data_IF_627486390043
#
_entry.id   IF_627486390043
#
_cell.length_a   1.000
_cell.length_b   1.000
_cell.length_c   1.000
_cell.angle_alpha   90.00
_cell.angle_beta   90.00
_cell.angle_gamma   90.00
#
_symmetry.space_group_name_H-M   'P 1'
#
loop_
_entity.id
_entity.type
_entity.pdbx_description
1 polymer ?
#
# COMPACT_ATOMS: atom_id res chain seq x y z
N UNK A 1 -18.32 16.03 11.06
CA UNK A 1 -17.45 15.52 10.08
C UNK A 1 -18.67 15.36 9.05
N UNK A 2 -18.03 15.82 7.49
CA UNK A 2 -18.70 15.69 6.50
C UNK A 2 -19.07 13.98 6.02
N UNK A 3 -20.34 13.44 5.92
CA UNK A 3 -20.20 12.34 5.55
C UNK A 3 -19.69 12.05 3.99
N UNK A 4 -18.53 11.71 3.56
CA UNK A 4 -18.15 10.85 2.55
C UNK A 4 -19.05 9.50 2.23
N UNK A 5 -19.99 9.87 1.11
CA UNK A 5 -20.44 8.88 0.49
C UNK A 5 -20.04 7.93 -0.09
N UNK A 6 -20.07 6.58 0.17
CA UNK A 6 -19.18 5.57 -0.26
C UNK A 6 -20.41 4.25 -0.72
N UNK A 7 -20.50 4.11 -1.92
CA UNK A 7 -21.12 2.80 -2.65
C UNK A 7 -20.03 1.79 -2.63
N UNK A 8 -19.22 1.56 -3.18
CA UNK A 8 -18.31 1.19 -3.06
C UNK A 8 -16.66 1.46 -3.11
N UNK A 9 -15.80 0.24 -2.28
CA UNK A 9 -14.63 0.82 -2.24
C UNK A 9 -13.40 -0.26 -2.72
N UNK A 10 -12.93 -0.01 -3.67
CA UNK A 10 -11.90 -1.14 -4.28
C UNK A 10 -10.36 -0.74 -4.18
N UNK A 11 -9.26 -1.64 -3.39
CA UNK A 11 -8.42 -1.53 -3.40
C UNK A 11 -7.53 -2.41 -3.88
N UNK A 12 -6.40 -1.55 -4.19
CA UNK A 12 -5.09 -2.39 -4.94
C UNK A 12 -3.78 -2.35 -4.08
N UNK A 13 -3.14 -3.21 -3.88
CA UNK A 13 -1.72 -3.02 -3.53
C UNK A 13 -1.08 -4.63 -3.35
N UNK A 14 0.02 -4.36 -1.86
CA UNK A 14 0.59 -5.68 -1.53
C UNK A 14 0.69 -6.01 -0.19
N UNK A 15 1.64 -6.53 0.35
CA UNK A 15 1.89 -6.94 2.01
C UNK A 15 1.08 -5.87 2.47
N UNK A 16 1.11 -4.35 2.63
CA UNK A 16 0.65 -3.31 3.25
C UNK A 16 -0.49 -3.51 3.30
N UNK A 17 -1.24 -3.50 2.32
CA UNK A 17 -2.73 -3.10 2.17
C UNK A 17 -3.38 -5.01 2.05
N UNK A 18 -2.75 -6.03 2.02
CA UNK A 18 -3.93 -7.03 2.08
C UNK A 18 -4.29 -7.52 3.65
N UNK A 19 -6.08 -7.89 2.85
CA UNK A 19 -6.67 -8.14 4.34
C UNK A 19 -6.83 -9.50 4.79
N UNK A 20 -5.82 -10.45 4.27
CA UNK A 20 -5.94 -11.79 4.60
C UNK A 20 -7.12 -12.33 4.31
N UNK A 21 -6.91 -13.41 3.77
CA UNK A 21 -8.39 -14.87 3.11
C UNK A 21 -9.52 -14.91 3.95
N UNK A 22 -9.16 -14.36 5.39
CA UNK A 22 -10.04 -14.73 6.67
C UNK A 22 -11.38 -13.32 6.73
N UNK A 23 -10.94 -12.08 5.75
CA UNK A 23 -11.34 -10.86 5.80
C UNK A 23 -13.25 -10.75 5.53
N UNK A 24 -13.37 -11.49 4.08
CA UNK A 24 -14.59 -11.22 4.08
C UNK A 24 -14.40 -12.17 2.34
N UNK A 25 -15.67 -12.62 2.13
CA UNK A 25 -15.88 -13.01 0.24
C UNK A 25 -15.14 -12.38 -0.63
N UNK A 26 -15.04 -10.94 -0.44
CA UNK A 26 -14.05 -10.62 -1.60
C UNK A 26 -13.04 -9.72 -1.61
N UNK A 27 -12.27 -10.70 -0.34
CA UNK A 27 -11.09 -10.63 0.52
C UNK A 27 -10.01 -11.67 -0.43
N UNK A 28 -9.08 -11.21 -1.48
CA UNK A 28 -8.32 -11.55 -2.57
C UNK A 28 -6.80 -12.47 -1.81
N UNK A 29 -6.34 -11.39 -0.85
CA UNK A 29 -5.18 -11.76 -0.67
C UNK A 29 -5.08 -13.52 0.32
N UNK A 30 -3.73 -13.38 1.34
CA UNK A 30 -2.84 -14.34 1.65
C UNK A 30 -3.25 -14.06 3.39
N UNK A 31 -2.72 -12.81 3.72
CA UNK A 31 -2.53 -12.74 4.80
C UNK A 31 -2.67 -11.13 5.44
N UNK A 32 -3.11 -10.39 6.30
CA UNK A 32 -2.76 -9.43 7.32
C UNK A 32 -1.32 -9.56 7.52
N UNK A 33 -0.48 -8.95 7.04
CA UNK A 33 0.80 -8.34 7.63
C UNK A 33 0.80 -7.48 8.64
N UNK A 34 0.07 -7.27 9.65
CA UNK A 34 -0.27 -6.85 10.68
C UNK A 34 -0.84 -7.44 11.98
N UNK A 35 -0.86 -7.11 13.45
CA UNK A 35 -1.65 -7.48 14.49
C UNK A 35 -3.03 -7.40 14.32
N UNK A 36 -3.49 -6.71 13.35
CA UNK A 36 -4.86 -6.92 13.50
C UNK A 36 -5.26 -6.02 12.35
N UNK A 37 -6.52 -5.87 12.19
CA UNK A 37 -7.17 -4.88 10.85
C UNK A 37 -6.03 -4.07 10.16
N UNK A 38 -5.83 -4.13 9.27
CA UNK A 38 -5.41 -3.27 7.78
C UNK A 38 -5.63 -1.96 7.43
N UNK A 39 -4.66 -0.63 7.02
CA UNK A 39 -5.33 0.24 6.67
C UNK A 39 -6.98 -0.14 5.75
N UNK A 40 -7.05 -0.51 4.78
CA UNK A 40 -8.61 -0.32 4.28
C UNK A 40 -9.72 -1.08 4.86
N UNK A 41 -9.69 -1.85 6.01
CA UNK A 41 -10.36 -2.77 6.33
C UNK A 41 -11.11 -1.25 7.54
N UNK A 42 -10.26 -0.56 8.16
CA UNK A 42 -10.71 0.74 9.06
C UNK A 42 -10.94 1.57 7.81
N UNK A 43 -10.60 1.94 7.05
CA UNK A 43 -11.53 3.16 6.16
C UNK A 43 -12.56 2.79 5.85
N UNK A 44 -13.27 0.67 4.97
CA UNK A 44 -14.29 0.59 4.79
C UNK A 44 -15.48 1.11 6.64
N UNK A 45 -14.71 0.56 7.43
CA UNK A 45 -15.29 0.76 8.64
C UNK A 45 -15.78 2.56 9.07
N UNK A 46 -15.10 2.72 8.56
CA UNK A 46 -15.05 4.84 9.00
C UNK A 46 -15.83 5.18 7.90
N UNK A 47 -16.18 4.60 6.22
CA UNK A 47 -16.89 5.30 5.29
C UNK A 47 -18.21 4.77 5.00
N UNK A 48 -18.30 3.07 5.81
CA UNK A 48 -19.92 2.38 5.89
C UNK A 48 -20.29 2.40 4.63
N UNK A 49 -18.87 2.15 3.31
CA UNK A 49 -19.12 1.36 2.31
C UNK A 49 -20.53 0.52 1.78
N UNK A 50 -21.19 0.35 0.96
CA UNK A 50 -21.91 -0.95 0.85
C UNK A 50 -21.33 -1.89 0.24
N UNK A 51 -20.36 -1.77 -0.65
CA UNK A 51 -19.54 -2.94 -1.13
C UNK A 51 -18.07 -2.70 -0.66
N UNK A 52 -17.10 -3.72 -0.32
CA UNK A 52 -15.81 -3.78 -0.37
C UNK A 52 -15.15 -4.69 -1.05
N UNK A 53 -13.82 -4.30 -1.62
CA UNK A 53 -13.65 -5.42 -2.54
C UNK A 53 -11.90 -5.11 -2.54
N UNK A 54 -11.25 -6.11 -1.95
CA UNK A 54 -9.87 -6.08 -1.46
C UNK A 54 -9.07 -6.62 -2.48
N UNK A 55 -8.27 -6.25 -3.39
CA UNK A 55 -7.28 -7.22 -4.33
C UNK A 55 -5.97 -7.20 -4.10
N UNK A 56 -5.59 -6.42 -3.32
CA UNK A 56 -3.87 -6.75 -2.84
C UNK A 56 -3.42 -8.48 -1.98
N UNK A 57 -2.88 -8.48 -2.83
CA UNK A 57 -1.97 -9.90 -2.28
C UNK A 57 -0.55 -8.95 -1.69
N UNK A 58 -0.14 -9.93 -0.35
CA UNK A 58 1.05 -10.33 0.53
C UNK A 58 2.15 -10.29 -0.71
N UNK A 59 3.38 -10.39 -1.00
CA UNK A 59 4.39 -10.26 -2.25
C UNK A 59 3.98 -9.72 -3.50
N UNK A 60 3.28 -9.00 -3.99
CA UNK A 60 2.67 -8.33 -4.73
C UNK A 60 3.90 -7.82 -5.43
N UNK A 61 3.90 -8.11 -6.47
CA UNK A 61 5.30 -6.72 -7.48
C UNK A 61 4.45 -6.20 -8.28
N UNK A 62 5.34 -5.43 -8.67
CA UNK A 62 4.68 -3.74 -9.81
C UNK A 62 4.15 -4.56 -10.80
N UNK A 63 4.42 -5.61 -11.06
CA UNK A 63 3.98 -6.36 -12.72
C UNK A 63 2.47 -6.83 -12.47
N UNK A 64 2.70 -8.11 -13.40
CA UNK A 64 1.94 -9.53 -12.95
C UNK A 64 2.17 -10.58 -12.11
N UNK A 65 3.62 -10.53 -11.43
CA UNK A 65 3.92 -11.34 -10.75
C UNK A 65 3.93 -11.56 -9.28
N UNK A 66 4.15 -12.57 -8.61
CA UNK A 66 4.29 -12.18 -7.00
C UNK A 66 5.44 -12.70 -6.79
N UNK A 67 6.09 -12.35 -5.53
CA UNK A 67 7.36 -12.39 -4.75
C UNK A 67 7.54 -14.16 -5.20
N UNK A 68 6.80 -15.11 -4.64
CA UNK A 68 6.76 -16.73 -4.52
C UNK A 68 6.63 -17.62 -5.88
N UNK A 69 5.60 -16.46 -6.58
CA UNK A 69 5.59 -17.28 -8.21
C UNK A 69 4.94 -16.65 -8.81
N UNK A 70 4.72 -17.14 -10.35
CA UNK A 70 4.70 -16.07 -11.64
C UNK A 70 3.09 -16.20 -12.00
N UNK A 71 2.99 -15.34 -12.95
CA UNK A 71 1.64 -15.09 -13.32
C UNK A 71 0.26 -14.46 -12.99
N UNK A 72 0.31 -14.56 -11.61
CA UNK A 72 -0.65 -13.56 -11.04
C UNK A 72 -0.26 -12.98 -9.67
N UNK A 73 -1.43 -12.13 -9.02
CA UNK A 73 -1.10 -11.16 -8.03
C UNK A 73 -0.48 -10.07 -7.40
N UNK A 74 0.50 -9.68 -9.07
CA UNK A 74 1.05 -8.62 -8.67
C UNK A 74 0.01 -7.20 -8.87
N UNK A 75 0.61 -6.37 -9.35
CA UNK A 75 -0.67 -5.00 -9.20
C UNK A 75 -0.82 -4.93 -10.60
N UNK A 76 -0.26 -5.19 -11.61
CA UNK A 76 -0.60 -4.80 -12.88
C UNK A 76 -1.97 -6.30 -13.39
N UNK A 77 -1.92 -7.79 -12.96
CA UNK A 77 -2.32 -8.47 -12.83
C UNK A 77 -4.09 -8.49 -12.20
N UNK A 78 -3.45 -7.82 -10.72
CA UNK A 78 -4.66 -7.34 -9.53
C UNK A 78 -6.05 -6.19 -10.43
N UNK A 79 -5.69 -5.06 -10.91
CA UNK A 79 -5.89 -3.99 -11.65
C UNK A 79 -6.80 -4.54 -13.31
N UNK A 80 -5.89 -5.64 -14.18
CA UNK A 80 -6.69 -6.17 -15.21
C UNK A 80 -7.67 -7.10 -14.77
N UNK A 81 -7.66 -7.73 -13.83
CA UNK A 81 -8.50 -9.03 -13.26
C UNK A 81 -9.80 -8.39 -12.93
N UNK A 82 -9.78 -6.85 -12.23
CA UNK A 82 -10.73 -6.57 -11.88
C UNK A 82 -11.25 -5.94 -13.11
N UNK A 83 -11.01 -5.39 -13.95
CA UNK A 83 -11.84 -4.63 -15.20
C UNK A 83 -11.90 -6.23 -16.24
N UNK A 84 -11.60 -7.28 -16.25
CA UNK A 84 -12.23 -8.27 -16.82
C UNK A 84 -13.71 -8.97 -16.39
N UNK A 85 -13.26 -8.90 -15.05
CA UNK A 85 -14.47 -9.31 -14.23
C UNK A 85 -15.86 -8.44 -14.60
N UNK A 86 -15.30 -7.20 -13.68
CA UNK A 86 -16.46 -6.28 -13.56
C UNK A 86 -17.11 -5.32 -14.99
N UNK A 87 -17.52 -5.78 -15.65
CA UNK A 87 -18.07 -5.47 -16.99
C UNK A 87 -18.77 -4.17 -16.80
N UNK A 88 -19.39 -4.16 -15.46
CA UNK A 88 -20.53 -2.76 -15.24
C UNK A 88 -19.64 -2.17 -13.17
N UNK A 89 -19.29 -1.24 -13.43
CA UNK A 89 -18.58 -0.27 -12.30
C UNK A 89 -20.01 -0.15 -11.65
N UNK A 90 -20.26 0.30 -10.37
CA UNK A 90 -21.38 1.47 -9.86
C UNK A 90 -20.60 2.55 -10.16
N UNK A 91 -21.90 2.94 -9.80
CA UNK A 91 -22.42 4.37 -9.93
C UNK A 91 -21.44 5.16 -8.71
N UNK A 92 -20.67 5.71 -9.10
CA UNK A 92 -18.99 6.84 -8.65
C UNK A 92 -18.64 5.99 -7.18
N UNK A 93 -17.65 4.48 -8.01
CA UNK A 93 -16.96 3.98 -6.73
C UNK A 93 -15.48 4.73 -6.42
N UNK A 94 -15.13 4.73 -5.16
CA UNK A 94 -14.08 4.91 -4.71
C UNK A 94 -12.63 3.71 -5.05
N UNK A 95 -12.22 4.52 -5.65
CA UNK A 95 -10.60 3.10 -5.66
C UNK A 95 -9.46 3.37 -5.65
N UNK A 96 -8.52 2.68 -4.74
CA UNK A 96 -7.40 3.28 -3.63
C UNK A 96 -6.51 2.35 -4.41
N UNK A 97 -5.28 3.01 -5.09
CA UNK A 97 -4.33 1.80 -5.57
C UNK A 97 -2.87 2.53 -4.34
N UNK A 98 -2.82 1.56 -4.07
CA UNK A 98 -1.35 1.39 -3.25
C UNK A 98 0.08 0.89 -4.28
N UNK A 99 0.63 1.81 -4.79
CA UNK A 99 2.09 1.29 -5.30
C UNK A 99 3.10 0.42 -4.82
N UNK A 100 2.77 -0.88 -5.15
CA UNK A 100 3.54 -2.01 -4.78
C UNK A 100 5.36 -1.72 -5.52
N UNK A 101 6.14 -2.93 -5.60
CA UNK A 101 7.26 -3.23 -5.56
C UNK A 101 8.39 -2.94 -4.84
N UNK A 102 7.92 -2.75 -3.35
CA UNK A 102 9.17 -2.58 -2.35
C UNK A 102 10.04 -4.05 -2.47
N UNK A 103 9.19 -5.02 -2.55
CA UNK A 103 9.58 -6.48 -2.19
C UNK A 103 10.62 -6.94 -3.41
N UNK A 104 9.99 -6.43 -4.42
CA UNK A 104 11.08 -6.69 -5.42
C UNK A 104 12.65 -6.11 -5.54
N UNK A 105 12.72 -4.37 -5.33
CA UNK A 105 13.40 -3.70 -4.51
C UNK A 105 14.64 -4.25 -4.15
N UNK A 106 14.20 -5.36 -2.57
CA UNK A 106 14.54 -5.50 -1.67
C UNK A 106 15.17 -6.88 -2.14
N UNK A 107 14.51 -7.49 -2.77
CA UNK A 107 15.08 -8.94 -2.88
C UNK A 107 15.78 -9.36 -4.14
N UNK A 108 15.60 -8.01 -5.35
CA UNK A 108 16.96 -8.56 -6.21
C UNK A 108 18.19 -8.48 -6.08
N UNK A 109 18.39 -7.78 -5.14
CA UNK A 109 19.46 -7.07 -4.50
C UNK A 109 20.42 -8.63 -3.56
N UNK A 110 19.30 -9.35 -3.35
CA UNK A 110 20.03 -11.23 -3.00
C UNK A 110 20.65 -11.86 -4.32
N UNK A 111 19.62 -11.38 -4.95
CA UNK A 111 20.23 -12.36 -6.81
C UNK A 111 21.07 -11.39 -7.62
N UNK A 112 22.55 -11.03 -7.42
CA UNK A 112 23.28 -10.55 -8.47
C UNK A 112 23.09 -10.35 -9.52
N UNK A 113 22.60 -11.29 -10.55
CA UNK A 113 22.29 -11.58 -11.68
C UNK A 113 21.23 -11.23 -12.87
N UNK A 114 20.18 -10.16 -12.05
CA UNK A 114 19.24 -9.48 -12.55
C UNK A 114 19.49 -7.95 -13.14
N UNK A 115 20.24 -7.81 -13.94
CA UNK A 115 19.91 -6.68 -14.17
C UNK A 115 19.71 -5.25 -13.93
N UNK A 116 20.63 -3.97 -13.71
CA UNK A 116 20.36 -2.69 -13.29
C UNK A 116 19.02 -2.16 -13.62
N UNK A 117 18.32 -2.82 -13.81
CA UNK A 117 17.02 -1.80 -14.27
C UNK A 117 16.08 -2.16 -13.68
N UNK A 118 15.85 -2.58 -12.77
CA UNK A 118 14.79 -2.74 -12.17
C UNK A 118 13.73 -2.03 -11.46
N UNK A 119 14.13 -0.54 -11.32
CA UNK A 119 13.73 0.70 -10.48
C UNK A 119 13.07 1.41 -12.14
N UNK A 120 13.65 1.03 -13.26
CA UNK A 120 12.88 1.41 -14.24
C UNK A 120 11.60 0.80 -14.81
N UNK A 121 11.97 -0.46 -14.23
CA UNK A 121 10.95 -1.61 -14.48
C UNK A 121 9.56 -1.01 -13.54
N UNK A 122 9.79 -0.86 -12.56
CA UNK A 122 9.33 -0.78 -11.80
C UNK A 122 8.58 0.51 -11.87
N UNK A 123 8.83 1.55 -12.38
CA UNK A 123 8.48 3.01 -12.68
C UNK A 123 7.56 2.55 -13.89
N UNK A 124 8.03 1.68 -15.01
CA UNK A 124 6.70 1.65 -15.97
C UNK A 124 5.22 0.83 -15.82
N UNK A 125 5.59 0.12 -14.67
CA UNK A 125 4.75 -0.68 -14.05
C UNK A 125 3.67 0.16 -13.53
N UNK A 126 4.36 0.50 -13.02
CA UNK A 126 3.87 1.80 -12.02
C UNK A 126 2.42 2.56 -12.47
N UNK A 127 3.44 3.79 -13.97
CA UNK A 127 2.82 4.45 -14.82
C UNK A 127 1.85 3.68 -15.53
N UNK A 128 1.54 2.21 -16.08
CA UNK A 128 0.70 1.50 -16.59
C UNK A 128 -0.43 1.18 -15.52
N UNK A 129 -0.19 0.91 -14.39
CA UNK A 129 -1.18 0.92 -13.58
C UNK A 129 -2.00 1.59 -13.44
N UNK A 130 -1.57 3.25 -12.95
CA UNK A 130 -2.23 4.13 -12.76
C UNK A 130 -2.47 4.83 -14.38
N UNK A 131 -2.36 4.70 -15.26
CA UNK A 131 -2.97 5.13 -16.46
C UNK A 131 -3.91 4.08 -16.93
N UNK A 132 -3.98 2.57 -16.67
CA UNK A 132 -4.66 1.65 -16.83
C UNK A 132 -6.19 2.14 -16.15
N UNK A 133 -6.00 2.50 -14.81
CA UNK A 133 -6.73 3.33 -14.17
C UNK A 133 -7.78 3.94 -14.51
N UNK A 134 -6.72 5.19 -14.29
CA UNK A 134 -7.45 6.30 -15.38
C UNK A 134 -8.21 6.69 -16.15
N UNK A 135 -7.94 5.30 -17.47
CA UNK A 135 -8.13 5.90 -18.84
C UNK A 135 -9.43 4.91 -18.91
N UNK A 136 -9.24 3.88 -17.60
CA UNK A 136 -10.72 2.94 -18.02
C UNK A 136 -11.83 3.04 -17.01
N UNK A 137 -11.50 4.39 -16.27
CA UNK A 137 -12.68 4.70 -14.93
C UNK A 137 -13.42 6.12 -15.56
N UNK A 138 -14.91 5.81 -15.92
CA UNK A 138 -15.40 7.11 -16.69
C UNK A 138 -16.00 8.28 -15.40
N UNK A 139 -16.31 7.41 -14.20
CA UNK A 139 -16.59 8.27 -12.77
C UNK A 139 -15.81 7.49 -11.53
N UNK A 140 -16.14 7.83 -10.56
CA UNK A 140 -15.77 7.83 -9.18
C UNK A 140 -14.44 8.67 -8.87
N UNK A 141 -13.96 8.33 -7.69
CA UNK A 141 -12.64 9.00 -7.02
C UNK A 141 -11.80 7.86 -7.16
N UNK A 142 -10.34 8.18 -8.16
CA UNK A 142 -9.12 7.33 -7.95
C UNK A 142 -8.10 8.22 -7.07
N UNK A 143 -7.66 7.54 -6.01
CA UNK A 143 -6.61 7.71 -5.14
C UNK A 143 -5.35 6.99 -5.44
N UNK A 144 -4.24 7.52 -5.68
CA UNK A 144 -3.25 6.94 -5.91
C UNK A 144 -1.90 7.11 -4.37
N UNK A 145 -1.91 6.44 -3.75
CA UNK A 145 -0.79 6.18 -2.78
C UNK A 145 0.47 5.46 -3.40
N UNK A 146 1.65 6.57 -3.01
CA UNK A 146 2.96 6.67 -3.25
C UNK A 146 3.87 4.89 -2.67
N UNK A 147 4.73 4.92 -3.50
CA UNK A 147 5.38 3.87 -2.83
C UNK A 147 5.96 3.97 -1.14
N UNK A 148 5.93 3.07 -0.32
CA UNK A 148 6.68 2.87 1.05
C UNK A 148 8.00 2.97 1.41
N UNK A 149 8.10 4.27 1.80
CA UNK A 149 9.45 3.79 2.28
C UNK A 149 10.24 3.24 3.68
N UNK A 150 11.23 2.41 3.51
CA UNK A 150 10.88 1.55 4.48
C UNK A 150 12.21 1.89 5.71
N UNK A 151 12.91 3.04 5.80
CA UNK A 151 13.84 3.90 6.31
C UNK A 151 13.38 3.51 7.63
N UNK A 152 12.18 3.70 8.51
CA UNK A 152 11.64 3.59 9.63
C UNK A 152 11.26 2.69 10.06
N UNK A 153 11.51 1.61 9.11
CA UNK A 153 11.13 0.10 9.87
C UNK A 153 12.03 -0.19 11.00
N UNK A 154 12.22 -0.70 11.65
CA UNK A 154 13.26 -1.62 12.40
C UNK A 154 14.32 -2.47 11.96
N UNK A 155 13.41 -3.41 10.90
CA UNK A 155 14.08 -3.90 9.74
C UNK A 155 14.93 -3.45 8.94
N UNK A 156 15.13 -2.34 8.73
CA UNK A 156 15.84 -1.57 7.89
C UNK A 156 17.14 -1.47 8.38
N UNK A 157 17.29 -0.84 9.54
CA UNK A 157 18.89 -1.08 10.01
C UNK A 157 19.57 -2.00 10.12
N UNK A 158 18.67 -3.22 10.25
CA UNK A 158 19.12 -4.42 10.41
C UNK A 158 20.10 -4.93 8.55
N UNK A 159 18.67 -4.50 8.10
CA UNK A 159 19.36 -4.88 6.69
C UNK A 159 20.36 -4.23 5.81
N UNK A 160 20.48 -2.52 6.30
CA UNK A 160 21.51 -1.44 5.84
C UNK A 160 22.79 -2.11 6.16
N UNK A 161 23.05 -2.19 7.47
CA UNK A 161 23.97 -3.13 8.59
C UNK A 161 24.99 -4.14 7.88
N UNK A 162 24.10 -4.54 6.95
CA UNK A 162 24.52 -6.04 6.95
C UNK A 162 25.61 -6.70 5.36
N UNK A 163 25.94 -5.07 5.18
CA UNK A 163 26.80 -4.85 3.80
C UNK A 163 26.29 -4.30 2.83
N UNK A 164 25.08 -3.86 3.08
CA UNK A 164 24.19 -3.04 1.81
C UNK A 164 24.54 -1.97 2.16
N UNK A 165 25.09 -1.00 2.74
CA UNK A 165 26.19 0.09 2.42
C UNK A 165 25.87 1.01 1.06
N UNK A 166 26.28 0.04 -0.04
CA UNK A 166 25.71 0.76 -1.30
C UNK A 166 24.47 1.07 -1.94
N UNK A 167 23.43 0.54 -1.31
CA UNK A 167 21.85 0.43 -1.78
C UNK A 167 21.18 1.06 -0.85
N UNK A 168 20.96 2.67 -1.12
CA UNK A 168 20.17 3.51 -0.61
C UNK A 168 19.14 3.01 -1.04
N UNK A 169 18.18 2.12 -0.48
CA UNK A 169 16.71 1.94 -0.90
C UNK A 169 15.64 3.42 -0.75
N UNK A 170 16.28 4.20 0.35
CA UNK A 170 15.40 5.16 0.23
C UNK A 170 15.61 6.05 -0.98
N UNK A 171 16.73 5.99 -1.10
CA UNK A 171 16.88 7.05 -2.35
C UNK A 171 16.16 6.59 -3.90
N UNK A 172 15.85 5.12 -4.45
CA UNK A 172 15.43 4.82 -4.86
C UNK A 172 14.04 4.70 -4.70
N UNK A 173 13.34 4.56 -3.49
CA UNK A 173 11.57 4.84 -3.61
C UNK A 173 11.52 6.05 -3.36
N UNK A 174 12.62 7.31 -2.91
CA UNK A 174 12.46 8.84 -3.53
C UNK A 174 12.11 8.84 -5.17
N UNK A 175 13.30 7.82 -5.64
CA UNK A 175 12.98 8.17 -7.28
C UNK A 175 11.84 7.79 -7.61
N UNK A 176 11.51 6.86 -7.79
CA UNK A 176 10.27 6.07 -7.79
C UNK A 176 9.31 7.23 -7.62
N UNK A 177 9.00 7.69 -6.41
CA UNK A 177 7.80 8.23 -5.91
C UNK A 177 8.41 9.50 -6.53
N UNK A 178 9.29 9.98 -7.21
CA UNK A 178 9.29 11.45 -7.68
C UNK A 178 8.39 11.14 -9.05
N UNK A 179 8.33 10.01 -9.64
CA UNK A 179 8.19 10.05 -11.13
C UNK A 179 6.52 9.80 -10.94
N UNK A 180 6.42 8.95 -9.80
CA UNK A 180 5.28 8.90 -9.66
C UNK A 180 3.94 10.29 -9.25
N UNK A 181 4.75 11.64 -9.02
CA UNK A 181 4.36 12.40 -8.58
C UNK A 181 4.20 13.36 -9.82
N UNK A 182 5.05 12.97 -10.97
CA UNK A 182 5.13 14.15 -12.11
C UNK A 182 3.99 13.52 -12.84
N UNK A 183 3.61 12.21 -13.14
CA UNK A 183 2.58 11.63 -13.53
C UNK A 183 1.45 11.75 -13.22
N UNK A 184 1.48 11.95 -11.41
CA UNK A 184 -0.14 12.72 -10.95
C UNK A 184 -0.27 13.96 -11.45
N UNK A 185 0.89 14.94 -11.20
CA UNK A 185 0.93 16.05 -11.65
C UNK A 185 0.02 16.55 -12.90
N UNK A 186 0.52 15.94 -14.38
CA UNK A 186 -0.05 15.91 -15.58
C UNK A 186 -1.27 15.78 -15.42
N UNK A 187 -1.28 14.08 -14.70
CA UNK A 187 -3.08 13.39 -14.89
C UNK A 187 -3.71 13.80 -13.83
N UNK A 188 -3.16 14.52 -12.82
CA UNK A 188 -4.57 14.75 -12.04
C UNK A 188 -5.20 16.21 -12.42
N UNK A 189 -4.11 17.10 -13.35
CA UNK A 189 -5.10 18.06 -13.90
C UNK A 189 -5.74 18.21 -14.82
N UNK A 190 -5.74 17.01 -15.75
CA UNK A 190 -6.43 16.69 -16.90
C UNK A 190 -7.97 15.91 -15.79
N UNK A 191 -7.62 15.14 -15.22
CA UNK A 191 -8.77 14.91 -14.28
C UNK A 191 -9.35 15.33 -12.67
N UNK A 192 -9.86 15.61 -12.04
CA UNK A 192 -10.14 15.96 -10.89
C UNK A 192 -10.92 14.85 -10.38
N UNK A 193 -11.04 14.23 -10.70
CA UNK A 193 -11.56 13.01 -10.11
C UNK A 193 -10.11 12.04 -9.67
N UNK A 194 -9.13 12.44 -9.99
CA UNK A 194 -7.77 11.67 -9.43
C UNK A 194 -7.21 12.45 -8.73
N UNK A 195 -6.47 11.96 -7.95
CA UNK A 195 -6.14 12.62 -6.03
C UNK A 195 -4.47 11.55 -5.91
N UNK A 196 -3.65 12.11 -5.27
CA UNK A 196 -2.26 11.77 -4.94
C UNK A 196 -2.42 11.72 -3.57
N UNK A 197 -2.40 10.56 -2.25
CA UNK A 197 -2.39 10.46 -1.06
C UNK A 197 -0.58 10.06 -0.57
N UNK A 198 -0.31 11.00 -0.24
CA UNK A 198 1.14 10.42 0.36
C UNK A 198 1.37 9.70 1.58
N UNK A 199 1.22 8.63 1.20
CA UNK A 199 1.20 7.38 2.44
C UNK A 199 2.63 7.36 3.49
N UNK A 200 3.75 7.82 2.78
CA UNK A 200 4.67 8.21 3.49
C UNK A 200 4.51 8.94 4.41
N UNK A 201 4.06 10.54 4.30
CA UNK A 201 3.46 11.31 5.13
C UNK A 201 2.52 10.92 6.33
N UNK A 202 1.57 10.48 5.77
CA UNK A 202 0.78 9.48 6.52
C UNK A 202 1.10 8.64 7.50
N UNK A 203 1.98 7.67 7.28
CA UNK A 203 2.99 6.66 8.27
C UNK A 203 3.99 7.46 9.51
N UNK A 204 4.82 8.59 8.44
CA UNK A 204 5.29 9.46 9.95
C UNK A 204 4.66 10.06 10.79
N UNK A 205 3.55 10.96 10.60
CA UNK A 205 2.18 11.18 11.53
C UNK A 205 1.64 9.91 12.28
N UNK A 206 1.48 9.03 11.92
CA UNK A 206 0.67 7.89 12.52
C UNK A 206 1.69 7.20 13.47
N UNK A 207 3.07 7.30 13.23
CA UNK A 207 4.15 6.20 14.05
C UNK A 207 5.02 7.57 15.47
N UNK A 208 4.20 8.69 14.98
CA UNK A 208 4.53 10.14 15.88
C UNK A 208 4.20 9.36 17.64
N UNK A 209 5.19 8.99 18.49
CA UNK A 209 4.76 8.61 19.69
C UNK A 209 4.23 7.38 20.13
N UNK A 210 4.45 6.92 19.06
CA UNK A 210 5.58 5.46 19.24
C UNK A 210 6.84 4.88 19.09
N UNK A 211 6.94 3.77 19.71
CA UNK A 211 8.27 2.94 19.50
C UNK A 211 8.54 2.13 18.18
N UNK A 212 9.34 2.99 17.36
CA UNK A 212 10.36 2.57 16.30
C UNK A 212 11.46 1.80 15.94
N UNK A 213 11.64 1.54 17.46
CA UNK A 213 13.27 1.25 16.98
C UNK A 213 13.53 -0.33 17.39
N UNK A 214 12.19 -1.06 17.50
CA UNK A 214 11.51 -2.22 17.85
C UNK A 214 10.50 -2.73 17.41
N UNK A 215 10.63 -3.85 16.87
CA UNK A 215 9.22 -4.77 17.38
C UNK A 215 8.42 -4.92 18.40
N UNK A 216 7.35 -4.99 18.21
CA UNK A 216 6.43 -5.51 19.05
C UNK A 216 6.67 -7.36 19.51
N UNK A 217 7.11 -7.60 20.80
CA UNK A 217 7.31 -9.18 20.89
C UNK A 217 6.79 -9.55 21.87
N UNK A 218 5.47 -10.68 21.61
CA UNK A 218 4.93 -11.22 22.91
C UNK A 218 5.92 -11.79 24.00
N UNK A 219 7.89 -11.82 24.29
CA UNK A 219 8.39 -12.71 24.78
C UNK A 219 9.37 -11.24 26.11
N UNK A 220 8.48 -10.43 26.41
CA UNK A 220 9.07 -9.66 27.36
C UNK A 220 8.53 -10.32 28.83
N UNK A 221 9.20 -10.43 29.99
CA UNK A 221 8.41 -10.58 31.35
C UNK A 221 7.52 -9.54 31.87
N UNK A 222 7.44 -8.63 31.64
CA UNK A 222 6.50 -7.70 31.82
C UNK A 222 5.22 -7.00 30.55
N UNK A 223 5.26 -7.60 29.86
CA UNK A 223 3.96 -7.52 28.39
C UNK A 223 2.73 -7.88 29.09
N UNK A 224 2.27 -6.83 28.96
CA UNK A 224 1.04 -6.74 29.28
C UNK A 224 -0.22 -6.42 27.58
N UNK A 225 -1.35 -7.12 27.79
CA UNK A 225 -2.11 -6.12 26.18
C UNK A 225 -1.69 -4.79 25.85
N UNK A 226 -1.93 -4.02 26.86
CA UNK A 226 -2.13 -2.77 26.51
C UNK A 226 -0.77 -1.72 25.49
N UNK A 227 0.32 -2.53 26.06
CA UNK A 227 1.82 -2.09 25.65
C UNK A 227 1.80 -2.78 24.17
N UNK A 228 0.73 -2.96 23.61
CA UNK A 228 0.62 -3.21 22.37
C UNK A 228 0.67 -2.16 21.60
N UNK A 229 0.05 -1.05 21.99
CA UNK A 229 -0.37 0.54 21.36
C UNK A 229 0.84 1.37 21.56
N UNK A 230 2.06 1.02 22.15
CA UNK A 230 2.88 1.76 22.24
C UNK A 230 4.01 1.76 21.39
N UNK A 231 3.81 0.49 20.52
CA UNK A 231 4.39 -0.11 19.15
C UNK A 231 4.51 0.59 17.88
N UNK A 232 5.03 1.04 16.98
CA UNK A 232 4.65 1.58 15.59
C UNK A 232 4.54 0.42 14.54
N UNK A 233 5.42 -1.13 15.25
CA UNK A 233 5.24 -2.23 13.87
C UNK A 233 5.30 -3.69 14.58
N UNK A 234 4.14 -4.44 14.10
CA UNK A 234 3.91 -6.12 14.67
C UNK A 234 5.19 -6.52 14.77
N UNK A 235 6.25 -6.16 13.46
CA UNK A 235 7.38 -6.91 13.25
C UNK A 235 8.46 -5.74 12.43
N UNK A 236 9.56 -6.94 12.03
CA UNK A 236 10.40 -5.85 11.58
C UNK A 236 10.11 -4.97 10.34
N UNK A 237 9.05 -5.22 9.79
CA UNK A 237 8.96 -4.88 8.26
C UNK A 237 7.29 -3.92 8.25
N UNK A 238 6.12 -4.61 8.87
CA UNK A 238 5.28 -3.99 8.94
C UNK A 238 4.70 -3.37 10.40
N UNK A 239 3.68 -2.30 10.54
CA UNK A 239 2.85 -1.81 11.58
C UNK A 239 2.14 -2.88 11.79
N UNK A 240 2.22 -1.93 13.20
CA UNK A 240 0.70 -1.85 13.79
C UNK A 240 -0.55 -1.43 13.25
N UNK A 241 -1.60 -2.73 13.87
CA UNK A 241 -3.01 -2.06 13.45
C UNK A 241 -3.37 -0.38 14.02
N UNK A 242 -2.56 -0.15 14.94
CA UNK A 242 -2.78 0.97 15.49
C UNK A 242 -2.28 2.23 14.39
N UNK A 243 -1.42 1.70 13.84
CA UNK A 243 -0.76 3.02 12.53
C UNK A 243 -1.27 2.66 11.88
N UNK A 244 -2.42 1.61 10.94
CA UNK A 244 -2.80 1.24 10.02
C UNK A 244 -4.41 2.05 10.19
N UNK A 245 -4.80 2.27 11.65
CA UNK A 245 -6.23 2.40 11.63
C UNK A 245 -5.91 4.54 11.71
N UNK A 246 -4.98 4.79 12.02
CA UNK A 246 -4.30 6.31 12.24
C UNK A 246 -4.08 6.59 10.68
N UNK A 247 -3.49 5.96 9.70
CA UNK A 247 -3.61 5.97 8.46
C UNK A 247 -5.17 5.68 7.53
N UNK A 248 -5.97 5.43 8.14
CA UNK A 248 -7.26 5.62 7.72
C UNK A 248 -7.92 6.50 8.04
N UNK A 249 -7.53 7.22 9.37
CA UNK A 249 -8.05 8.62 9.84
C UNK A 249 -7.42 10.03 9.08
N UNK A 250 -6.39 9.68 8.71
CA UNK A 250 -6.13 10.54 7.55
C UNK A 250 -6.71 10.76 6.54
N UNK A 251 -6.83 9.55 6.11
CA UNK A 251 -7.09 9.08 4.18
C UNK A 251 -8.95 9.57 4.35
N UNK A 252 -9.57 9.51 5.13
CA UNK A 252 -11.53 9.80 5.87
C UNK A 252 -10.99 11.68 5.34
N UNK A 253 -10.71 11.79 6.32
CA UNK A 253 -9.57 13.54 6.49
C UNK A 253 -9.60 14.29 4.93
N UNK A 254 -8.93 13.31 4.31
CA UNK A 254 -7.97 13.94 3.08
C UNK A 254 -9.19 13.64 1.98
N UNK A 255 -10.03 12.48 2.14
CA UNK A 255 -11.34 12.33 1.20
C UNK A 255 -12.57 13.39 1.24
N UNK A 256 -12.47 14.02 3.11
CA UNK A 256 -13.38 14.53 2.99
C UNK A 256 -13.25 16.31 2.84
N UNK A 257 -12.15 16.99 2.51
CA UNK A 257 -11.44 17.71 1.54
C UNK A 257 -11.23 17.92 0.40
N UNK A 258 -11.68 16.84 -0.37
CA UNK A 258 -12.35 16.56 -2.08
C UNK A 258 -13.25 17.40 -2.57
#
# INVERSE_FOLDING_TARGET
PHNVPCSQLIVFGDDFTDDGIEFNTHSHGFTRNSNGPVWPEYLNRMLECDEYINYAYSGARSGYNNMFFSDWSGILWQIEYHFMNRRILPKDPLIILQVGGLSELMLQQKDINESNNADEMIIQNIARAVLGLINTMDNGIIIIMNMIDPFEAPGYAIFASNGNDNLDISSKVSHINSKLWRLMTIKGHENRQVRLFDLNAAIVDATRGLNTNEPFTYQQSNMTSLKVFDYAYHNQWYPSTLVHHKIAQKLVRFLEDL
#
